data_IF_897284054983
#
_entry.id   IF_897284054983
#
_cell.length_a   1.000
_cell.length_b   1.000
_cell.length_c   1.000
_cell.angle_alpha   90.00
_cell.angle_beta   90.00
_cell.angle_gamma   90.00
#
_symmetry.space_group_name_H-M   'P 1'
#
loop_
_entity.id
_entity.type
_entity.pdbx_description
1 polymer ?
#
# COMPACT_ATOMS: atom_id res chain seq x y z
N UNK A 1 5.40 -10.36 0.84
CA UNK A 1 6.68 -9.33 1.43
C UNK A 1 6.18 -9.25 2.66
N UNK A 2 6.85 -9.20 3.61
CA UNK A 2 6.62 -9.18 5.03
C UNK A 2 6.73 -7.81 5.78
N UNK A 3 5.34 -6.91 6.55
CA UNK A 3 5.68 -5.67 7.37
C UNK A 3 5.65 -6.00 8.34
N UNK A 4 6.88 -5.81 9.24
CA UNK A 4 6.90 -6.23 10.93
C UNK A 4 6.20 -4.30 11.95
N UNK A 5 5.90 -4.92 12.63
CA UNK A 5 5.09 -3.65 13.55
C UNK A 5 4.52 -4.49 14.68
N UNK A 6 4.67 -3.00 15.94
CA UNK A 6 3.89 -2.78 16.77
C UNK A 6 2.86 -3.10 17.37
N UNK A 7 2.02 -2.72 15.86
CA UNK A 7 0.22 -3.03 16.21
C UNK A 7 0.06 -3.46 14.81
N UNK A 8 0.24 -4.52 14.86
CA UNK A 8 -0.08 -5.46 13.32
C UNK A 8 -1.88 -5.25 13.30
N UNK A 9 -2.51 -5.01 13.78
CA UNK A 9 -4.06 -4.95 13.44
C UNK A 9 -4.06 -3.92 13.40
N UNK A 10 -3.96 -2.65 13.51
CA UNK A 10 -3.96 -1.23 13.20
C UNK A 10 -3.65 -1.23 11.60
N UNK A 11 -1.92 -1.67 11.17
CA UNK A 11 -1.93 -1.66 10.34
C UNK A 11 -2.41 -2.65 9.22
N UNK A 12 -2.96 -3.73 9.55
CA UNK A 12 -3.94 -4.86 8.93
C UNK A 12 -4.97 -3.57 8.09
N UNK A 13 -6.00 -3.43 9.49
CA UNK A 13 -6.89 -3.10 9.26
C UNK A 13 -6.76 -1.19 8.29
N UNK A 14 -5.80 -0.44 8.19
CA UNK A 14 -5.71 0.27 7.16
C UNK A 14 -5.03 -0.19 5.82
N UNK A 15 -4.52 -1.41 6.34
CA UNK A 15 -4.52 -2.00 4.32
C UNK A 15 -5.49 -2.60 3.53
N UNK A 16 -6.34 -3.12 4.43
CA UNK A 16 -7.65 -3.68 3.64
C UNK A 16 -8.57 -2.89 3.63
N UNK A 17 -8.79 -1.56 4.18
CA UNK A 17 -9.73 -0.80 4.02
C UNK A 17 -9.09 0.08 3.04
N UNK A 18 -8.19 0.74 2.54
CA UNK A 18 -7.68 1.51 2.02
C UNK A 18 -7.57 0.86 0.50
N UNK A 19 -7.43 -0.36 0.88
CA UNK A 19 -6.81 -0.68 -1.07
C UNK A 19 -7.60 -2.15 -1.28
N UNK A 20 -8.56 -2.66 -0.37
CA UNK A 20 -9.53 -3.86 -0.57
C UNK A 20 -8.83 -5.13 -1.23
N UNK A 21 -8.07 -5.88 -0.31
CA UNK A 21 -7.53 -7.31 -0.46
C UNK A 21 -8.66 -7.98 -0.98
N UNK A 22 -8.33 -9.29 -1.71
CA UNK A 22 -9.15 -10.24 -2.23
C UNK A 22 -9.41 -11.10 -0.96
N UNK A 23 -8.53 -11.27 -0.64
CA UNK A 23 -8.72 -12.02 0.91
C UNK A 23 -7.82 -10.99 2.07
N UNK A 24 -8.55 -11.58 3.23
CA UNK A 24 -7.73 -11.41 4.64
C UNK A 24 -7.94 -12.04 5.38
N UNK A 25 -6.65 -12.75 6.09
CA UNK A 25 -6.66 -14.08 6.96
C UNK A 25 -5.62 -13.76 8.14
N UNK A 26 -5.34 -15.12 8.86
CA UNK A 26 -4.28 -14.88 9.65
C UNK A 26 -4.08 -16.74 9.92
N UNK A 27 -2.73 -16.56 9.52
CA UNK A 27 -1.86 -17.82 9.64
C UNK A 27 -1.01 -17.94 10.51
N UNK A 28 -1.41 -18.41 11.73
CA UNK A 28 -0.43 -18.60 12.93
C UNK A 28 -0.66 -17.19 13.40
N UNK A 29 0.19 -16.25 13.72
CA UNK A 29 0.44 -15.61 14.37
C UNK A 29 0.67 -14.39 13.43
N UNK A 30 0.43 -14.61 11.69
CA UNK A 30 0.50 -13.66 10.75
C UNK A 30 -1.12 -13.12 10.30
N UNK A 31 -0.79 -11.91 9.83
CA UNK A 31 -1.92 -10.91 8.89
C UNK A 31 -1.40 -11.16 8.03
N UNK A 32 -2.42 -11.80 6.91
CA UNK A 32 -1.93 -12.01 5.31
C UNK A 32 -3.73 -10.95 4.68
N UNK A 33 -2.91 -10.13 3.59
CA UNK A 33 -4.17 -9.97 2.95
C UNK A 33 -3.24 -10.34 1.00
N UNK A 34 -4.12 -10.26 0.85
CA UNK A 34 -4.09 -11.12 -0.45
C UNK A 34 -4.39 -9.85 -1.56
N UNK A 35 -3.33 -9.17 -2.68
CA UNK A 35 -4.02 -8.67 -3.74
C UNK A 35 -3.47 -9.23 -4.84
N UNK A 36 -4.63 -10.36 -5.54
CA UNK A 36 -4.05 -11.40 -6.60
C UNK A 36 -2.96 -11.69 -6.05
N UNK A 37 -1.95 -11.50 -6.89
CA UNK A 37 -0.85 -12.98 -6.34
C UNK A 37 0.12 -12.30 -5.60
N UNK A 38 0.13 -11.38 -5.00
CA UNK A 38 0.91 -10.52 -4.03
C UNK A 38 0.39 -11.31 -2.75
N UNK A 39 1.01 -11.48 -1.79
CA UNK A 39 0.54 -11.85 -0.48
C UNK A 39 1.36 -10.49 0.63
N UNK A 40 0.87 -9.46 1.16
CA UNK A 40 1.44 -8.55 2.35
C UNK A 40 0.86 -9.71 3.64
N UNK A 41 2.53 -9.85 4.41
CA UNK A 41 2.09 -10.29 5.50
C UNK A 41 2.53 -9.56 7.18
N UNK A 42 2.32 -9.16 7.71
CA UNK A 42 2.02 -8.39 8.77
C UNK A 42 2.31 -9.35 10.04
N UNK A 43 3.21 -8.90 10.30
CA UNK A 43 3.78 -9.56 11.95
C UNK A 43 3.97 -8.71 12.89
N UNK A 44 3.72 -9.17 14.08
CA UNK A 44 3.82 -8.18 15.53
C UNK A 44 5.58 -9.18 15.65
N UNK A 45 6.35 -7.56 16.05
CA UNK A 45 8.00 -7.36 16.25
C UNK A 45 8.00 -6.18 17.13
N UNK A 46 8.67 -6.73 18.46
CA UNK A 46 9.12 -5.63 19.33
C UNK A 46 10.35 -5.32 19.06
N UNK A 47 11.22 -5.97 18.37
CA UNK A 47 13.14 -4.92 17.74
C UNK A 47 12.18 -4.40 16.23
N UNK A 48 11.36 -3.59 15.89
CA UNK A 48 11.50 -2.37 15.50
C UNK A 48 10.40 -1.07 16.31
N UNK A 49 11.23 0.01 16.13
CA UNK A 49 10.11 0.69 16.45
C UNK A 49 8.35 1.15 16.14
N UNK A 50 7.62 2.01 16.67
CA UNK A 50 6.58 2.20 16.27
C UNK A 50 6.33 2.87 14.99
N UNK A 51 7.34 3.48 14.52
CA UNK A 51 7.35 4.03 13.26
C UNK A 51 8.32 3.87 12.34
N UNK A 52 8.35 2.89 11.08
CA UNK A 52 9.70 3.69 9.96
C UNK A 52 10.44 4.69 10.42
N UNK A 53 11.96 3.73 10.36
CA UNK A 53 12.68 5.02 10.48
C UNK A 53 13.45 5.91 9.38
N UNK A 54 13.54 5.19 7.94
CA UNK A 54 13.62 5.57 6.60
C UNK A 54 12.80 4.99 5.59
N UNK A 55 11.35 5.71 5.63
CA UNK A 55 10.62 5.06 5.08
C UNK A 55 11.05 4.77 4.10
N UNK A 56 11.61 6.35 3.10
CA UNK A 56 11.38 6.09 1.65
C UNK A 56 12.38 5.02 0.86
N UNK A 57 13.33 4.57 1.86
CA UNK A 57 14.00 3.53 1.00
C UNK A 57 13.16 2.71 0.41
N UNK A 58 12.42 1.89 0.95
CA UNK A 58 11.31 0.62 0.61
C UNK A 58 10.14 1.35 0.49
N UNK A 59 9.48 1.41 -1.04
CA UNK A 59 8.20 2.08 -0.91
C UNK A 59 7.54 1.14 -1.13
N UNK A 60 6.58 0.37 -0.63
CA UNK A 60 5.53 -0.33 -1.02
C UNK A 60 4.61 0.07 -2.35
N UNK A 61 4.50 -0.67 -3.61
CA UNK A 61 3.93 0.04 -5.13
C UNK A 61 2.42 -0.70 -5.08
N UNK A 62 1.84 -0.29 -5.47
CA UNK A 62 -0.07 -1.02 -5.42
C UNK A 62 -0.61 -0.43 -6.93
N UNK A 63 -0.40 -1.60 -8.25
CA UNK A 63 -1.29 -0.96 -9.14
C UNK A 63 -2.44 -1.10 -8.92
N UNK A 64 -3.16 -0.21 -8.88
CA UNK A 64 -4.37 0.16 -8.51
C UNK A 64 -5.64 0.29 -9.71
N UNK A 65 -7.05 -0.39 -9.33
CA UNK A 65 -7.55 -0.04 -11.13
C UNK A 65 -8.34 1.10 -11.07
N UNK A 66 -8.19 1.74 -9.71
CA UNK A 66 -9.26 3.32 -9.44
C UNK A 66 -8.76 3.79 -8.69
N UNK A 67 -7.37 4.49 -8.92
CA UNK A 67 -6.36 5.36 -8.02
C UNK A 67 -7.42 6.80 -7.34
N UNK A 68 -8.52 7.48 -7.91
CA UNK A 68 -9.35 7.82 -7.12
C UNK A 68 -10.25 7.56 -6.26
N UNK A 69 -10.82 6.78 -6.33
CA UNK A 69 -11.29 5.91 -5.37
C UNK A 69 -10.76 5.23 -4.06
N UNK A 70 -9.65 4.93 -4.47
CA UNK A 70 -8.32 4.48 -3.39
C UNK A 70 -8.20 5.80 -2.71
N UNK A 71 -7.73 7.12 -3.47
CA UNK A 71 -7.12 7.82 -2.52
C UNK A 71 -8.34 8.84 -1.90
N UNK A 72 -9.77 8.35 -1.90
CA UNK A 72 -10.96 8.85 -1.48
C UNK A 72 -10.90 8.22 -0.16
N UNK A 73 -10.13 6.74 -0.21
CA UNK A 73 -10.71 6.06 1.09
C UNK A 73 -9.92 6.20 1.90
N UNK A 74 -8.44 6.60 1.40
CA UNK A 74 -7.41 6.84 1.99
C UNK A 74 -7.82 8.09 2.77
N UNK A 75 -8.16 8.79 2.60
CA UNK A 75 -8.35 10.44 3.01
C UNK A 75 -9.51 10.08 4.40
N UNK A 76 -10.98 9.30 3.93
CA UNK A 76 -11.75 8.84 4.91
C UNK A 76 -10.95 8.22 6.19
N UNK A 77 -9.70 7.62 5.58
CA UNK A 77 -9.39 6.99 7.21
C UNK A 77 -7.89 7.82 7.79
N UNK A 78 -8.35 9.39 7.34
CA UNK A 78 -7.50 10.16 8.03
C UNK A 78 -5.86 10.00 7.17
N UNK A 79 -5.44 9.65 6.44
CA UNK A 79 -4.30 9.09 5.73
C UNK A 79 -3.36 10.29 5.46
N UNK A 80 -2.36 10.46 5.78
CA UNK A 80 -1.06 11.38 5.50
C UNK A 80 -0.24 11.13 4.70
N UNK A 81 -0.53 12.33 4.13
CA UNK A 81 -0.12 12.42 1.94
C UNK A 81 1.23 13.04 2.54
N UNK A 82 2.12 11.68 1.81
CA UNK A 82 3.73 12.24 1.06
C UNK A 82 3.61 13.15 0.06
N UNK A 83 2.73 12.54 -1.20
CA UNK A 83 2.67 13.11 -2.20
C UNK A 83 1.20 12.91 -2.88
N UNK A 84 0.49 14.09 -2.79
CA UNK A 84 -0.85 13.73 -2.87
C UNK A 84 -1.22 13.29 -4.58
N UNK A 85 -2.51 12.92 -5.06
CA UNK A 85 -2.82 12.35 -6.24
C UNK A 85 -2.22 13.00 -7.42
N UNK A 86 -1.67 12.61 -8.59
CA UNK A 86 -1.27 13.40 -9.37
C UNK A 86 -1.65 12.81 -10.76
N UNK A 87 -1.83 13.82 -12.10
CA UNK A 87 -1.97 12.96 -13.16
C UNK A 87 -0.85 13.48 -13.94
N UNK A 88 0.21 12.62 -14.48
CA UNK A 88 1.60 12.34 -15.31
C UNK A 88 0.87 11.86 -16.88
N UNK A 89 0.59 12.37 -17.66
CA UNK A 89 0.23 11.66 -18.81
C UNK A 89 -0.88 11.02 -19.00
N UNK A 90 -1.87 10.66 -17.87
CA UNK A 90 -2.77 10.30 -17.80
C UNK A 90 -2.83 9.02 -17.11
N UNK A 91 -1.88 8.73 -16.72
CA UNK A 91 -1.18 7.92 -15.34
C UNK A 91 -1.22 8.63 -14.09
N UNK A 92 -2.35 8.02 -12.98
CA UNK A 92 -2.31 8.59 -11.78
C UNK A 92 -1.44 8.33 -10.64
N UNK A 93 -0.80 9.23 -10.04
CA UNK A 93 0.20 8.67 -8.58
C UNK A 93 -0.08 9.30 -7.57
N UNK A 94 0.31 8.47 -6.40
CA UNK A 94 -0.03 9.35 -4.92
C UNK A 94 1.08 8.47 -4.01
N UNK A 95 1.67 8.97 -3.19
CA UNK A 95 2.66 8.46 -1.62
C UNK A 95 1.62 8.77 -0.70
N UNK A 96 1.05 7.96 0.05
CA UNK A 96 0.72 7.98 1.19
C UNK A 96 1.68 7.32 2.19
N UNK A 97 1.53 7.81 3.65
CA UNK A 97 2.12 6.92 4.87
C UNK A 97 0.67 5.84 5.83
N UNK A 98 1.66 4.86 5.32
CA UNK A 98 0.34 3.86 6.27
C UNK A 98 1.02 4.23 7.79
N UNK A 99 -0.05 3.43 8.87
CA UNK A 99 -0.18 3.85 10.26
C UNK A 99 1.33 3.68 11.01
N UNK A 100 1.92 2.65 10.51
CA UNK A 100 3.40 2.86 10.81
C UNK A 100 4.60 3.97 10.18
N UNK A 101 3.78 4.73 9.46
CA UNK A 101 4.59 5.81 8.35
C UNK A 101 5.54 5.36 7.60
N UNK A 102 5.12 3.60 7.22
CA UNK A 102 5.63 3.45 5.42
C UNK A 102 5.15 4.02 4.46
N UNK A 103 6.18 4.25 3.17
CA UNK A 103 5.66 4.80 2.34
C UNK A 103 4.86 3.92 1.43
N UNK A 104 3.29 4.19 0.74
CA UNK A 104 2.94 3.12 0.19
C UNK A 104 2.42 4.59 -1.23
N UNK A 105 2.94 3.78 -1.95
CA UNK A 105 2.63 4.32 -3.26
C UNK A 105 1.50 3.46 -3.74
N UNK A 106 0.29 4.23 -4.49
CA UNK A 106 -0.70 3.42 -5.30
C UNK A 106 -0.27 4.35 -6.96
N UNK A 107 -0.50 3.63 -8.09
CA UNK A 107 -0.27 3.82 -9.15
C UNK A 107 -2.04 3.31 -10.60
N UNK A 108 -1.75 4.27 -11.23
CA UNK A 108 -3.12 3.85 -12.25
C UNK A 108 -2.35 4.24 -13.41
N UNK A 109 -1.65 3.12 -14.14
CA UNK A 109 -1.31 3.85 -15.53
C UNK A 109 -2.40 3.65 -16.36
N UNK A 110 -1.69 4.53 -17.53
CA UNK A 110 -3.04 4.71 -18.39
C UNK A 110 -2.39 3.64 -19.49
N UNK A 111 -3.56 3.65 -20.74
CA UNK A 111 -3.55 2.19 -21.72
C UNK A 111 -1.69 2.49 -22.11
N UNK A 112 -1.13 3.85 -22.29
CA UNK A 112 -0.01 3.71 -23.28
C UNK A 112 1.09 3.45 -22.35
N UNK A 113 0.71 4.03 -21.02
CA UNK A 113 1.97 3.66 -20.05
C UNK A 113 1.79 2.26 -19.87
N UNK A 114 0.82 1.54 -19.65
CA UNK A 114 1.02 -0.21 -19.24
C UNK A 114 1.51 -0.82 -20.69
N UNK A 115 1.37 -0.63 -21.86
CA UNK A 115 1.61 -0.87 -23.26
C UNK A 115 3.24 -0.63 -22.92
N UNK A 116 3.83 0.37 -22.63
CA UNK A 116 5.44 0.43 -22.86
C UNK A 116 5.62 -0.55 -21.44
N UNK A 117 5.17 -0.75 -20.24
CA UNK A 117 5.51 -1.59 -19.27
C UNK A 117 5.89 -3.15 -19.57
N UNK A 118 4.39 -3.62 -20.54
CA UNK A 118 4.56 -4.59 -20.83
C UNK A 118 5.43 -5.16 -21.92
N UNK A 119 5.89 -4.01 -22.52
CA UNK A 119 7.09 -4.05 -23.72
C UNK A 119 8.57 -4.30 -23.00
N UNK A 120 8.71 -4.11 -21.71
CA UNK A 120 9.74 -4.03 -20.79
C UNK A 120 10.01 -6.05 -20.47
N UNK A 121 8.99 -6.74 -20.61
CA UNK A 121 8.95 -8.09 -19.98
C UNK A 121 9.61 -8.82 -20.91
#
# INVERSE_FOLDING_TARGET
MLLASTDPDRLRDWYAAALDPAESSSVDAYRVLRFGTFHLLIDHRDDVGPKAADAARMILNFDVGDARAVAARMDELGTEWVAPLEDREGSLFATAKDPDGNHVQIVQLSEEHLAEMENLS
#
